data_IF_136223460149
#
_entry.id   IF_136223460149
#
_cell.length_a   1.000
_cell.length_b   1.000
_cell.length_c   1.000
_cell.angle_alpha   90.00
_cell.angle_beta   90.00
_cell.angle_gamma   90.00
#
_symmetry.space_group_name_H-M   'P 1'
#
loop_
_entity.id
_entity.type
_entity.pdbx_description
1 polymer ?
#
# COMPACT_ATOMS: atom_id res chain seq x y z
N UNK A 1 25.10 -0.29 1.51
CA UNK A 1 24.35 -0.09 2.98
C UNK A 1 22.71 -0.52 2.75
N UNK A 2 22.20 -1.85 3.66
CA UNK A 2 21.21 -2.09 3.53
C UNK A 2 20.17 -1.32 4.53
N UNK A 3 19.50 -0.75 3.85
CA UNK A 3 18.52 0.04 4.45
C UNK A 3 17.43 -0.69 5.47
N UNK A 4 17.14 -0.36 6.87
CA UNK A 4 16.49 -1.00 7.22
C UNK A 4 14.93 -1.18 6.82
N UNK A 5 14.33 -0.05 6.21
CA UNK A 5 13.36 -0.78 5.18
C UNK A 5 13.34 -1.85 4.08
N UNK A 6 14.32 -2.48 3.83
CA UNK A 6 14.64 -3.37 2.78
C UNK A 6 14.28 -4.30 3.46
N UNK A 7 14.67 -4.78 4.94
CA UNK A 7 15.42 -5.90 5.84
C UNK A 7 13.93 -6.37 6.12
N UNK A 8 12.52 -5.27 6.33
CA UNK A 8 11.44 -5.76 6.75
C UNK A 8 10.26 -5.45 5.54
N UNK A 9 11.03 -5.05 4.42
CA UNK A 9 10.32 -5.62 3.14
C UNK A 9 10.47 -6.72 2.15
N UNK A 10 11.54 -7.39 2.38
CA UNK A 10 12.13 -8.72 2.11
C UNK A 10 11.22 -9.54 3.16
N UNK A 11 10.93 -9.71 3.98
CA UNK A 11 10.02 -10.44 5.00
C UNK A 11 8.49 -10.45 4.62
N UNK A 12 7.71 -9.30 3.86
CA UNK A 12 6.08 -9.12 3.17
C UNK A 12 6.07 -9.30 2.36
N UNK A 13 7.19 -9.03 1.33
CA UNK A 13 7.23 -9.03 -0.41
C UNK A 13 7.54 -10.50 -0.87
N UNK A 14 7.15 -11.18 -1.90
CA UNK A 14 7.64 -11.97 -2.58
C UNK A 14 8.53 -11.22 -3.16
N UNK A 15 9.64 -12.43 -3.48
CA UNK A 15 10.80 -12.11 -4.15
C UNK A 15 11.03 -10.95 -5.60
N UNK A 16 9.90 -11.21 -6.36
CA UNK A 16 9.23 -10.46 -7.56
C UNK A 16 8.76 -9.21 -7.22
N UNK A 17 8.22 -8.84 -6.04
CA UNK A 17 7.42 -7.97 -5.28
C UNK A 17 8.57 -6.95 -4.87
N UNK A 18 9.32 -7.78 -4.02
CA UNK A 18 10.76 -7.04 -3.81
C UNK A 18 11.69 -6.26 -4.31
N UNK A 19 11.84 -7.23 -5.33
CA UNK A 19 13.13 -6.49 -6.57
C UNK A 19 12.25 -4.83 -6.91
N UNK A 20 11.01 -5.19 -7.66
CA UNK A 20 10.02 -4.07 -8.13
C UNK A 20 10.24 -2.90 -6.56
N UNK A 21 9.91 -3.17 -5.37
CA UNK A 21 10.80 -2.02 -4.60
C UNK A 21 11.79 -1.72 -4.39
N UNK A 22 12.25 -2.47 -4.71
CA UNK A 22 14.26 -2.44 -4.32
C UNK A 22 14.33 -1.12 -5.88
N UNK A 23 14.12 -1.10 -6.73
CA UNK A 23 14.12 -0.17 -8.26
C UNK A 23 13.19 0.80 -7.65
N UNK A 24 12.09 0.60 -6.86
CA UNK A 24 10.94 2.13 -7.05
C UNK A 24 11.85 2.87 -5.55
N UNK A 25 12.28 1.95 -4.78
CA UNK A 25 13.45 2.48 -3.52
C UNK A 25 14.69 3.44 -3.75
N UNK A 26 15.41 3.27 -4.84
CA UNK A 26 16.77 3.63 -5.81
C UNK A 26 15.81 5.04 -6.44
N UNK A 27 15.26 4.24 -7.26
CA UNK A 27 14.51 6.09 -7.96
C UNK A 27 14.08 7.07 -6.98
N UNK A 28 13.62 6.95 -5.86
CA UNK A 28 13.18 7.77 -5.15
C UNK A 28 13.98 8.93 -4.88
N UNK A 29 15.11 8.46 -4.78
CA UNK A 29 16.26 9.41 -4.44
C UNK A 29 16.27 10.62 -5.86
N UNK A 30 15.99 10.39 -6.47
CA UNK A 30 15.55 11.36 -7.74
C UNK A 30 14.98 11.97 -7.99
N UNK A 31 13.84 12.31 -6.85
CA UNK A 31 12.65 13.40 -6.89
C UNK A 31 12.79 14.14 -5.45
N UNK A 32 12.13 15.45 -5.60
CA UNK A 32 12.51 16.41 -4.53
C UNK A 32 10.97 16.19 -3.80
N UNK A 33 10.88 16.51 -2.68
CA UNK A 33 9.88 16.53 -1.98
C UNK A 33 9.39 18.02 -1.51
N UNK A 34 8.22 18.96 -1.31
CA UNK A 34 7.75 19.85 -0.90
C UNK A 34 6.42 19.79 -0.28
N UNK A 35 6.88 19.61 1.39
CA UNK A 35 5.48 19.84 2.14
C UNK A 35 4.41 20.89 1.51
N UNK A 36 3.26 20.96 1.29
CA UNK A 36 2.73 22.21 0.80
C UNK A 36 1.38 22.19 1.62
N UNK A 37 1.08 21.26 2.71
CA UNK A 37 -0.25 21.86 3.81
C UNK A 37 0.20 20.97 4.91
N UNK A 38 -0.76 21.43 5.99
CA UNK A 38 -0.37 20.48 7.04
C UNK A 38 -1.95 20.74 7.83
N UNK A 39 -2.76 20.29 7.75
CA UNK A 39 -4.17 20.23 8.13
C UNK A 39 -4.26 19.06 10.02
N UNK A 40 -3.98 19.31 11.05
CA UNK A 40 -4.36 18.49 12.20
C UNK A 40 -3.37 17.16 11.76
N UNK A 41 -3.89 16.01 11.87
CA UNK A 41 -2.95 14.83 11.29
C UNK A 41 -2.86 14.33 9.42
N UNK A 42 -3.30 15.32 9.14
CA UNK A 42 -3.29 15.13 7.42
C UNK A 42 -2.15 16.20 6.55
N UNK A 43 -1.28 15.73 6.43
CA UNK A 43 -0.15 16.14 5.77
C UNK A 43 -0.31 16.05 4.34
N UNK A 44 0.28 17.00 3.08
CA UNK A 44 0.63 16.58 1.94
C UNK A 44 1.79 17.52 1.37
N UNK A 45 2.24 16.45 0.47
CA UNK A 45 3.11 16.89 -0.21
C UNK A 45 3.13 16.58 -1.90
N UNK A 46 3.87 17.77 -2.61
CA UNK A 46 4.50 17.66 -3.52
C UNK A 46 5.51 16.83 -4.41
N UNK A 47 5.64 15.57 -4.25
CA UNK A 47 6.74 14.95 -5.05
C UNK A 47 7.44 15.40 -6.56
N UNK A 48 8.25 16.00 -7.21
CA UNK A 48 8.86 16.05 -8.70
C UNK A 48 9.94 15.63 -8.29
N UNK A 49 9.76 15.18 -10.24
CA UNK A 49 10.97 15.33 -10.71
C UNK A 49 11.05 15.82 -12.46
N UNK A 50 12.05 16.90 -13.11
CA UNK A 50 11.60 17.66 -14.27
C UNK A 50 10.52 18.08 -14.17
N UNK A 51 9.49 17.47 -15.22
CA UNK A 51 8.24 17.77 -15.35
C UNK A 51 7.12 16.75 -14.87
N UNK A 52 7.69 16.01 -14.32
CA UNK A 52 6.60 15.04 -13.54
C UNK A 52 6.22 15.61 -12.17
N UNK A 53 4.93 15.39 -11.55
CA UNK A 53 4.74 15.81 -10.53
C UNK A 53 3.36 14.81 -9.69
N UNK A 54 3.54 14.49 -8.57
CA UNK A 54 2.25 13.51 -7.83
C UNK A 54 2.37 14.15 -6.94
N UNK A 55 1.14 14.15 -6.39
CA UNK A 55 0.29 14.71 -5.10
C UNK A 55 0.16 13.33 -4.44
N UNK A 56 1.21 13.57 -3.00
CA UNK A 56 1.23 12.50 -1.84
C UNK A 56 0.24 12.78 -0.87
N UNK A 57 -0.40 12.46 -0.33
CA UNK A 57 -1.46 12.86 0.90
C UNK A 57 -0.87 11.08 2.33
N UNK A 58 -0.50 12.10 2.83
CA UNK A 58 -0.20 11.22 4.07
C UNK A 58 -1.31 11.55 5.62
N UNK A 59 -1.53 10.58 6.51
CA UNK A 59 -2.58 10.86 7.59
C UNK A 59 -1.87 9.84 8.42
N UNK A 60 -1.74 11.26 9.76
CA UNK A 60 -0.99 10.03 10.67
C UNK A 60 -2.23 9.55 12.05
N UNK A 61 -3.40 9.65 11.51
CA UNK A 61 -4.49 9.06 12.43
C UNK A 61 -4.74 7.79 12.03
N UNK A 62 -4.17 7.53 10.77
CA UNK A 62 -4.54 5.92 10.47
C UNK A 62 -3.23 5.53 10.13
N UNK A 63 -2.48 6.44 9.95
CA UNK A 63 -0.32 5.76 9.62
C UNK A 63 -1.04 5.72 7.90
N UNK A 64 -1.96 6.24 7.26
CA UNK A 64 -1.89 6.16 5.64
C UNK A 64 -1.39 6.92 5.23
N UNK A 65 -1.24 6.39 3.69
CA UNK A 65 -0.74 7.03 2.34
C UNK A 65 -1.11 6.78 1.27
N UNK A 66 -1.32 7.92 0.19
CA UNK A 66 -1.66 7.40 -1.12
C UNK A 66 -1.11 8.82 -1.54
N UNK A 67 -0.70 8.36 -3.13
CA UNK A 67 -0.39 9.07 -4.08
C UNK A 67 -1.18 8.94 -5.37
N UNK A 68 -1.22 9.80 -6.01
CA UNK A 68 -1.84 10.19 -7.51
C UNK A 68 -2.07 9.23 -8.41
N UNK A 69 -0.63 8.68 -8.05
CA UNK A 69 0.13 7.79 -9.02
C UNK A 69 -0.57 5.86 -9.21
N UNK A 70 -1.32 6.08 -7.77
CA UNK A 70 -1.87 4.81 -7.40
C UNK A 70 -1.34 3.48 -7.99
N UNK A 71 -0.15 3.30 -7.63
CA UNK A 71 0.77 1.73 -8.00
C UNK A 71 0.30 1.25 -6.75
N UNK A 72 -0.10 1.39 -5.72
CA UNK A 72 0.10 0.55 -5.00
C UNK A 72 -1.55 -0.02 -4.83
N UNK A 73 -2.75 0.58 -5.28
CA UNK A 73 -3.78 -0.14 -5.45
C UNK A 73 -4.05 -0.65 -6.78
N UNK A 74 -2.64 -0.72 -7.66
CA UNK A 74 -2.53 -1.82 -8.79
C UNK A 74 -1.58 -2.58 -8.82
N UNK A 75 -0.64 -2.55 -8.04
CA UNK A 75 0.79 -3.53 -8.22
C UNK A 75 1.00 -3.84 -6.81
N UNK A 76 0.05 -3.20 -5.52
CA UNK A 76 0.33 -3.68 -4.22
C UNK A 76 1.75 -3.29 -3.67
N UNK A 77 2.16 -2.29 -4.15
CA UNK A 77 3.80 -2.19 -4.04
C UNK A 77 4.09 -0.73 -4.17
N UNK A 78 4.56 -0.05 -2.58
CA UNK A 78 4.77 1.27 -2.64
C UNK A 78 5.88 2.55 -3.47
N UNK A 79 5.32 2.99 -4.27
CA UNK A 79 5.65 3.64 -5.10
C UNK A 79 6.73 4.83 -4.76
N UNK A 80 7.93 5.04 -5.70
CA UNK A 80 8.98 6.21 -5.46
C UNK A 80 8.33 7.32 -4.67
N UNK A 81 7.03 7.65 -4.93
CA UNK A 81 7.04 9.20 -4.50
C UNK A 81 6.33 8.74 -2.78
N UNK A 82 5.70 8.06 -2.81
CA UNK A 82 5.50 7.77 -1.41
C UNK A 82 7.00 7.42 -0.83
N UNK A 83 7.65 6.66 -1.04
CA UNK A 83 8.78 6.61 -0.24
C UNK A 83 9.92 7.59 0.15
N UNK A 84 9.95 8.38 -1.31
CA UNK A 84 10.58 9.99 -1.07
C UNK A 84 9.79 10.66 0.02
N UNK A 85 8.38 10.59 0.35
CA UNK A 85 7.78 11.50 1.69
C UNK A 85 8.53 10.79 2.73
N UNK A 86 8.27 9.56 2.90
CA UNK A 86 8.20 8.31 4.23
C UNK A 86 9.87 8.64 4.48
N UNK A 87 10.92 9.12 3.60
CA UNK A 87 12.14 9.54 4.16
C UNK A 87 12.56 10.76 4.51
N UNK A 88 12.01 11.98 3.52
CA UNK A 88 11.92 13.19 4.12
C UNK A 88 11.52 13.38 5.31
N UNK A 89 10.57 12.75 5.78
CA UNK A 89 9.67 13.25 6.79
C UNK A 89 10.38 12.51 8.27
N UNK A 90 12.00 12.20 8.17
CA UNK A 90 12.95 12.06 8.95
C UNK A 90 12.40 10.66 9.95
N UNK A 91 11.11 10.84 10.54
CA UNK A 91 10.46 9.55 10.98
C UNK A 91 9.74 9.16 10.07
N UNK A 92 9.63 7.67 10.02
CA UNK A 92 8.58 6.67 9.32
C UNK A 92 9.49 5.35 8.42
N UNK A 93 10.79 5.07 8.73
CA UNK A 93 10.95 4.02 8.27
C UNK A 93 10.37 2.68 8.55
N UNK A 94 9.54 2.93 9.87
CA UNK A 94 8.86 1.30 10.45
C UNK A 94 7.71 1.61 9.89
N UNK A 95 7.05 2.30 9.28
CA UNK A 95 5.82 3.06 9.25
C UNK A 95 4.75 2.12 8.57
N UNK A 96 5.44 2.10 6.79
CA UNK A 96 5.24 1.96 5.38
C UNK A 96 4.46 0.17 5.97
N UNK A 97 4.90 -0.51 6.88
CA UNK A 97 4.50 -1.93 6.99
C UNK A 97 3.09 -2.69 7.44
N UNK A 98 3.27 -1.51 8.73
CA UNK A 98 1.62 -1.45 9.35
C UNK A 98 0.32 -1.11 8.61
N UNK A 99 0.70 -0.32 7.56
CA UNK A 99 -0.30 -0.01 6.70
C UNK A 99 -0.52 -1.66 5.93
N UNK A 100 0.84 -1.72 5.01
CA UNK A 100 0.59 -2.76 3.70
C UNK A 100 0.39 -4.35 4.55
N UNK A 101 0.57 -4.47 6.03
CA UNK A 101 0.14 -5.80 6.27
C UNK A 101 -1.27 -5.17 6.91
N UNK A 102 -2.05 -4.42 7.47
CA UNK A 102 -3.02 -4.08 7.64
C UNK A 102 -4.29 -4.48 6.30
N UNK A 103 -3.77 -3.72 5.18
CA UNK A 103 -4.43 -3.81 4.22
C UNK A 103 -4.39 -5.20 3.50
N UNK A 104 -3.27 -5.89 3.43
CA UNK A 104 -3.06 -7.03 2.86
C UNK A 104 -3.98 -7.71 3.83
N UNK A 105 -4.15 -7.81 5.42
CA UNK A 105 -4.80 -8.82 5.96
C UNK A 105 -6.51 -8.45 5.74
N UNK A 106 -6.81 -7.20 5.27
CA UNK A 106 -7.89 -6.75 5.25
C UNK A 106 -8.51 -6.91 4.03
N UNK A 107 -7.80 -7.20 3.05
CA UNK A 107 -8.02 -7.78 1.62
C UNK A 107 -8.34 -9.04 2.18
N UNK A 108 -7.53 -9.66 2.33
CA UNK A 108 -7.42 -11.41 2.63
C UNK A 108 -8.66 -11.70 3.40
N UNK A 109 -9.10 -10.66 4.00
CA UNK A 109 -10.21 -11.11 5.11
C UNK A 109 -11.70 -11.01 4.08
N UNK A 110 -11.76 -9.78 3.63
CA UNK A 110 -12.69 -9.54 2.45
C UNK A 110 -12.99 -10.73 1.50
N UNK A 111 -12.22 -11.25 0.68
CA UNK A 111 -12.08 -12.42 -0.08
C UNK A 111 -12.71 -13.59 0.92
N UNK A 112 -11.70 -14.02 1.73
CA UNK A 112 -12.26 -15.27 2.16
C UNK A 112 -13.52 -15.39 2.92
N UNK A 113 -14.34 -13.81 3.05
CA UNK A 113 -16.14 -13.78 2.97
C UNK A 113 -16.59 -13.70 2.34
N UNK A 114 -16.07 -13.42 1.02
CA UNK A 114 -16.73 -13.68 -0.36
C UNK A 114 -16.73 -15.08 -0.91
N UNK A 115 -15.55 -15.59 -0.68
CA UNK A 115 -15.88 -16.86 -0.93
C UNK A 115 -16.65 -18.05 0.09
N UNK A 116 -16.72 -17.52 1.58
CA UNK A 116 -17.85 -18.41 2.56
C UNK A 116 -19.09 -18.59 2.10
N UNK A 117 -19.41 -16.54 1.83
CA UNK A 117 -20.91 -16.69 0.77
C UNK A 117 -21.15 -17.16 -0.03
N UNK A 118 -20.05 -17.25 -1.33
CA UNK A 118 -20.41 -17.95 -2.29
C UNK A 118 -20.57 -19.34 -2.16
N UNK A 119 -20.13 -19.99 -1.21
CA UNK A 119 -20.18 -21.35 -0.76
C UNK A 119 -21.41 -21.68 0.07
N UNK A 120 -22.27 -20.88 0.86
CA UNK A 120 -23.09 -20.90 1.38
C UNK A 120 -24.67 -20.77 0.28
N UNK A 121 -24.01 -19.64 -0.60
CA UNK A 121 -25.46 -19.80 -1.89
C UNK A 121 -25.27 -20.97 -2.51
N UNK A 122 -24.14 -21.54 -3.10
CA UNK A 122 -24.01 -23.11 -3.30
C UNK A 122 -25.17 -23.76 -3.03
N UNK A 123 -24.36 -24.30 -1.56
CA UNK A 123 -24.99 -25.27 -0.65
C UNK A 123 -26.34 -24.63 -0.19
N UNK A 124 -27.20 -23.77 -0.32
CA UNK A 124 -28.28 -23.71 -0.25
C UNK A 124 -29.26 -23.94 -0.96
N UNK A 125 -28.54 -23.62 -2.61
CA UNK A 125 -29.50 -23.51 -3.90
C UNK A 125 -29.44 -25.20 -4.29
N UNK A 126 -28.46 -26.02 -3.42
CA UNK A 126 -28.10 -27.36 -3.76
C UNK A 126 -29.32 -28.10 -2.84
N UNK A 127 -29.62 -27.96 -2.13
CA UNK A 127 -30.46 -27.69 -0.24
C UNK A 127 -31.83 -28.16 -1.23
N UNK A 128 -32.04 -26.85 -1.64
CA UNK A 128 -33.40 -26.47 -2.12
C UNK A 128 -33.57 -27.01 -3.83
N UNK A 129 -32.88 -27.47 -4.64
CA UNK A 129 -32.63 -28.58 -5.15
C UNK A 129 -33.12 -29.75 -4.82
N UNK A 130 -32.59 -30.39 -4.02
CA UNK A 130 -33.22 -31.75 -3.37
C UNK A 130 -34.28 -31.85 -2.82
N UNK A 131 -34.98 -30.78 -2.54
CA UNK A 131 -36.30 -30.95 -1.69
C UNK A 131 -37.28 -30.43 -2.64
N UNK A 132 -37.11 -30.49 -3.72
CA UNK A 132 -37.80 -30.41 -4.78
C UNK A 132 -38.55 -32.10 -5.24
N UNK A 133 -37.84 -32.82 -4.76
CA UNK A 133 -38.13 -34.40 -5.61
C UNK A 133 -39.27 -35.16 -4.48
#
# INVERSE_FOLDING_TARGET
>A
MKEPVEEQCRRLYTLTVFRIFQNELVQSYNYLCLKTHEEGAVSRFWVRKESEKHAVTFSASNLSSSCSCQMFEHEGVLCRHILKVSRDLKALMVWSLREAASKYIEFGTSSLEKYKLAYEIMREGGKKLCCQR
#
